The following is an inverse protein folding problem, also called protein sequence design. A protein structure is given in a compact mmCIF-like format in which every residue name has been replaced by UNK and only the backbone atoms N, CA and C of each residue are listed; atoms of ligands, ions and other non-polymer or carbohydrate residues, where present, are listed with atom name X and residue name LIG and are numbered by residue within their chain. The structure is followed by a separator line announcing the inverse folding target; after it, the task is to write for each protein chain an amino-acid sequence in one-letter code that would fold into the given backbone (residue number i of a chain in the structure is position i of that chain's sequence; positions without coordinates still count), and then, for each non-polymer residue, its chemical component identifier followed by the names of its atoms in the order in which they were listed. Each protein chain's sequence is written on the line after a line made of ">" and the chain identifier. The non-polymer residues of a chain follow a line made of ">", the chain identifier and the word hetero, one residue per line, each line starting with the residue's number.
data_IF_601782932100
#
_entry.id   IF_601782932100
#
_cell.length_a   1.000
_cell.length_b   1.000
_cell.length_c   1.000
_cell.angle_alpha   90.00
_cell.angle_beta   90.00
_cell.angle_gamma   90.00
#
_symmetry.space_group_name_H-M   'P 1'
#
loop_
_entity.id
_entity.type
_entity.pdbx_description
1 polymer ?
#
# COMPACT_ATOMS: atom_id res chain seq x y z
N UNK A 1 -19.47 7.47 3.95
CA UNK A 1 -19.32 8.37 5.25
C UNK A 1 -17.81 8.08 5.43
N UNK A 2 -17.33 9.54 6.04
CA UNK A 2 -16.03 9.38 7.07
C UNK A 2 -16.37 8.53 8.21
N UNK A 3 -15.39 7.98 8.89
CA UNK A 3 -15.88 7.26 10.50
C UNK A 3 -14.50 7.43 10.94
N UNK A 4 -15.18 6.98 12.51
CA UNK A 4 -13.74 7.18 13.66
C UNK A 4 -13.21 5.52 13.31
N UNK A 5 -11.50 5.85 12.89
CA UNK A 5 -10.56 5.18 12.98
C UNK A 5 -9.58 5.26 13.94
N UNK A 6 -8.59 4.06 14.32
CA UNK A 6 -7.58 4.15 14.85
C UNK A 6 -6.51 3.59 14.05
N UNK A 7 -5.13 4.10 14.74
CA UNK A 7 -4.10 4.18 14.35
C UNK A 7 -3.30 3.40 15.43
N UNK A 8 -2.10 2.69 14.99
CA UNK A 8 -1.03 2.99 16.29
C UNK A 8 -0.69 3.63 17.13
N UNK A 9 -0.85 5.38 17.26
CA UNK A 9 -0.68 6.25 17.60
C UNK A 9 -1.48 6.71 18.19
N UNK A 10 -2.86 7.26 17.62
CA UNK A 10 -3.85 7.48 17.80
C UNK A 10 -5.36 7.36 16.92
N UNK A 11 -6.33 8.01 17.83
CA UNK A 11 -7.59 7.87 16.70
C UNK A 11 -8.21 8.89 16.12
N UNK A 12 -8.55 8.81 14.28
CA UNK A 12 -9.09 10.11 14.14
C UNK A 12 -10.31 9.42 13.13
N UNK A 13 -10.61 10.71 12.98
CA UNK A 13 -12.38 10.85 12.46
C UNK A 13 -11.99 10.99 10.83
N UNK A 14 -12.23 10.28 9.72
CA UNK A 14 -12.13 10.39 8.17
C UNK A 14 -12.28 9.03 7.34
N UNK A 15 -11.29 9.02 6.32
CA UNK A 15 -11.26 7.75 5.51
C UNK A 15 -9.24 7.57 5.82
N UNK A 16 -9.38 5.99 5.20
CA UNK A 16 -7.92 5.36 4.96
C UNK A 16 -8.10 5.43 3.34
N UNK A 17 -6.74 6.30 2.81
CA UNK A 17 -6.39 5.63 1.98
C UNK A 17 -5.57 4.25 1.75
N UNK A 18 -5.91 3.91 0.71
CA UNK A 18 -5.31 2.12 0.27
C UNK A 18 -4.18 2.36 -0.90
N UNK A 19 -2.84 2.24 -0.71
CA UNK A 19 -2.15 2.40 -2.16
C UNK A 19 -1.76 0.70 -2.71
N UNK A 20 -1.44 0.66 -4.40
CA UNK A 20 -0.52 -0.29 -4.36
C UNK A 20 0.30 0.39 -5.50
N UNK A 21 1.50 -0.17 -4.97
CA UNK A 21 2.99 0.85 -5.96
C UNK A 21 3.71 -0.26 -6.48
N UNK A 22 4.38 0.08 -7.70
CA UNK A 22 5.03 -1.03 -8.07
C UNK A 22 6.89 -0.32 -7.89
N UNK A 23 8.08 -1.04 -8.24
CA UNK A 23 9.19 -0.84 -7.56
C UNK A 23 9.96 0.31 -8.08
N UNK A 24 9.23 1.04 -9.24
CA UNK A 24 9.33 2.27 -9.93
C UNK A 24 8.73 3.64 -9.32
N UNK A 25 8.14 2.93 -7.77
CA UNK A 25 7.34 4.26 -7.48
C UNK A 25 6.12 4.24 -8.14
N UNK A 26 5.52 3.90 -8.76
CA UNK A 26 4.17 4.31 -9.90
C UNK A 26 2.95 3.96 -9.15
N UNK A 27 1.82 4.42 -9.27
CA UNK A 27 0.34 4.11 -8.04
C UNK A 27 -0.12 3.29 -9.44
N UNK A 28 -0.47 2.23 -9.08
CA UNK A 28 -0.81 1.14 -9.49
C UNK A 28 -2.29 0.88 -9.24
N UNK A 29 -2.44 1.25 -8.35
CA UNK A 29 -4.13 1.14 -8.01
C UNK A 29 -4.11 1.49 -6.39
N UNK A 30 -6.11 2.06 -6.15
CA UNK A 30 -5.87 2.93 -4.97
C UNK A 30 -7.28 2.53 -4.60
N UNK A 31 -8.05 2.95 -3.32
CA UNK A 31 -9.13 2.66 -2.56
C UNK A 31 -9.00 3.49 -1.79
N UNK A 32 -10.04 4.60 -1.64
CA UNK A 32 -10.45 5.10 -0.17
C UNK A 32 -11.71 4.48 0.20
N UNK A 33 -11.31 4.18 1.41
CA UNK A 33 -12.15 3.71 2.63
C UNK A 33 -12.39 4.31 3.76
N UNK A 34 -13.92 4.21 4.58
CA UNK A 34 -14.16 4.35 6.00
C UNK A 34 -13.00 4.59 6.91
N UNK A 35 -12.59 5.12 8.05
CA UNK A 35 -11.66 4.79 8.64
C UNK A 35 -11.87 3.63 9.71
N UNK A 36 -13.20 3.44 10.04
CA UNK A 36 -13.36 2.00 10.61
C UNK A 36 -13.06 0.82 9.97
N UNK A 37 -13.01 1.22 8.22
CA UNK A 37 -12.65 -0.27 7.62
C UNK A 37 -11.19 -1.40 7.88
N UNK A 38 -11.89 -2.71 8.06
CA UNK A 38 -10.12 -3.22 8.57
C UNK A 38 -9.63 -3.37 7.14
N UNK A 39 -8.41 -3.26 6.65
CA UNK A 39 -7.39 -3.13 5.98
C UNK A 39 -7.37 -4.04 4.84
N UNK A 40 -7.90 -5.00 5.47
CA UNK A 40 -7.71 -6.27 4.45
C UNK A 40 -9.29 -6.49 3.34
N UNK A 41 -10.41 -5.63 4.16
CA UNK A 41 -11.66 -5.77 3.00
C UNK A 41 -11.13 -5.01 2.24
N UNK A 42 -10.80 -4.13 1.89
CA UNK A 42 -10.68 -3.59 0.30
C UNK A 42 -9.78 -4.63 -0.70
N UNK A 43 -8.58 -5.38 -0.30
CA UNK A 43 -7.80 -6.03 -0.63
C UNK A 43 -8.19 -6.45 -2.12
N UNK A 44 -8.91 -7.35 -2.07
CA UNK A 44 -9.20 -8.13 -3.50
C UNK A 44 -9.82 -6.96 -4.52
N UNK A 45 -10.53 -6.24 -3.97
CA UNK A 45 -10.99 -5.31 -4.99
C UNK A 45 -9.37 -3.92 -5.72
N UNK A 46 -8.38 -4.11 -4.74
CA UNK A 46 -7.76 -3.32 -4.79
C UNK A 46 -6.39 -3.71 -5.96
N UNK A 47 -6.93 -5.26 -6.43
CA UNK A 47 -5.85 -6.29 -6.57
C UNK A 47 -5.95 -7.14 -7.39
N UNK A 48 -7.53 -6.99 -7.81
CA UNK A 48 -7.71 -7.72 -9.08
C UNK A 48 -7.75 -7.27 -10.13
N UNK A 49 -6.87 -6.41 -11.25
CA UNK A 49 -6.77 -5.81 -12.04
C UNK A 49 -4.81 -6.49 -12.23
N UNK A 50 -4.63 -6.39 -11.06
CA UNK A 50 -2.89 -6.56 -11.00
C UNK A 50 -2.52 -8.35 -10.75
N UNK A 51 -1.36 -8.28 -11.20
CA UNK A 51 -0.62 -9.86 -11.03
C UNK A 51 0.56 -9.95 -10.71
N UNK A 52 1.23 -11.10 -10.61
CA UNK A 52 2.52 -11.11 -9.73
C UNK A 52 2.36 -11.49 -8.20
N UNK A 53 3.56 -10.82 -7.65
CA UNK A 53 3.63 -10.72 -6.24
C UNK A 53 3.29 -9.43 -5.79
N UNK A 54 2.83 -9.29 -4.43
CA UNK A 54 2.19 -8.40 -3.85
C UNK A 54 2.67 -8.70 -2.54
N UNK A 55 3.55 -7.30 -1.96
CA UNK A 55 4.34 -6.95 -0.63
C UNK A 55 3.48 -6.56 0.14
N UNK A 56 3.09 -6.54 1.54
CA UNK A 56 1.97 -6.00 2.13
C UNK A 56 2.44 -6.20 3.38
N UNK A 57 2.16 -4.94 4.42
CA UNK A 57 2.34 -4.83 6.13
C UNK A 57 2.15 -5.89 6.94
N UNK A 58 2.57 -5.89 8.55
CA UNK A 58 1.83 -7.00 9.20
C UNK A 58 0.47 -6.81 9.59
N UNK A 59 -0.22 -5.11 9.23
CA UNK A 59 -1.87 -5.56 9.19
C UNK A 59 -2.75 -6.45 7.65
N UNK A 60 -2.02 -6.64 7.33
CA UNK A 60 -2.69 -7.29 6.12
C UNK A 60 -2.52 -8.89 6.37
N UNK A 61 -2.48 -8.84 7.58
CA UNK A 61 -1.68 -10.65 7.55
C UNK A 61 -2.91 -11.55 7.72
N UNK A 62 -3.09 -12.28 6.39
CA UNK A 62 -4.66 -13.29 6.78
C UNK A 62 -4.47 -14.21 6.05
N UNK A 63 -4.52 -15.88 6.13
CA UNK A 63 -4.17 -16.76 5.69
C UNK A 63 -5.08 -17.13 4.66
N UNK A 64 -6.66 -16.75 4.91
CA UNK A 64 -7.78 -16.66 4.38
C UNK A 64 -7.70 -15.53 3.10
N UNK A 65 -6.92 -14.89 3.43
CA UNK A 65 -6.68 -13.90 1.97
C UNK A 65 -5.64 -13.45 1.08
N UNK A 66 -4.53 -14.52 1.34
CA UNK A 66 -3.71 -15.03 0.84
C UNK A 66 -3.86 -16.47 -0.36
N UNK A 67 -5.09 -16.91 0.06
CA UNK A 67 -5.26 -18.00 -0.80
C UNK A 67 -6.44 -17.40 -1.77
N UNK A 68 -7.51 -17.09 -1.32
CA UNK A 68 -8.30 -15.83 -1.82
C UNK A 68 -7.68 -15.44 -3.58
N UNK A 69 -6.81 -14.71 -2.89
CA UNK A 69 -6.16 -13.76 -3.81
C UNK A 69 -5.24 -14.49 -5.67
N UNK A 70 -4.58 -15.76 -4.29
CA UNK A 70 -4.06 -16.79 -5.50
C UNK A 70 -5.05 -17.69 -6.01
N UNK A 71 -6.03 -17.94 -5.80
CA UNK A 71 -6.99 -19.05 -6.42
C UNK A 71 -7.94 -18.16 -6.83
N UNK A 72 -8.47 -17.09 -7.04
CA UNK A 72 -8.93 -16.32 -8.07
C UNK A 72 -8.24 -15.21 -8.71
N UNK A 73 -7.02 -14.69 -8.65
CA UNK A 73 -6.76 -13.66 -9.36
C UNK A 73 -4.76 -14.03 -9.64
N UNK A 74 -4.68 -15.27 -9.04
CA UNK A 74 -3.09 -15.77 -9.05
C UNK A 74 -1.73 -15.01 -8.48
N UNK A 75 -2.58 -13.77 -7.53
CA UNK A 75 -1.61 -13.17 -7.11
C UNK A 75 -0.81 -13.80 -5.72
N UNK A 76 0.31 -13.94 -6.09
CA UNK A 76 1.33 -14.68 -4.85
C UNK A 76 1.07 -13.24 -3.44
N UNK A 77 0.57 -13.40 -2.58
CA UNK A 77 0.46 -12.06 -1.15
C UNK A 77 1.42 -12.69 -0.16
N UNK A 78 2.64 -12.13 -0.09
CA UNK A 78 3.22 -11.64 1.05
C UNK A 78 3.03 -10.46 1.73
N UNK A 79 2.55 -11.03 2.99
CA UNK A 79 2.18 -10.29 4.07
C UNK A 79 3.57 -10.34 5.56
N UNK A 80 4.11 -9.33 6.01
CA UNK A 80 5.00 -9.51 6.38
C UNK A 80 4.50 -10.20 8.13
N UNK A 81 4.89 -11.11 8.78
CA UNK A 81 4.42 -11.89 9.74
C UNK A 81 4.53 -11.31 11.17
N UNK A 82 3.35 -11.28 12.10
CA UNK A 82 3.39 -10.91 13.01
C UNK A 82 5.06 -11.60 14.14
N UNK A 83 5.14 -10.42 15.28
CA UNK A 83 6.62 -11.14 16.23
C UNK A 83 6.09 -12.82 16.82
N UNK A 84 5.08 -13.48 16.81
CA UNK A 84 4.76 -14.53 17.32
C UNK A 84 4.22 -15.61 16.35
N UNK A 85 4.49 -15.28 14.68
CA UNK A 85 4.16 -16.16 14.15
C UNK A 85 5.08 -16.96 13.65
N UNK A 86 5.07 -18.19 13.15
CA UNK A 86 6.55 -19.49 12.56
C UNK A 86 6.64 -18.16 11.29
N UNK A 87 8.11 -18.13 11.33
CA UNK A 87 9.08 -17.68 10.22
C UNK A 87 8.73 -18.60 8.75
N UNK A 88 7.85 -18.16 7.50
CA UNK A 88 7.62 -18.58 6.45
C UNK A 88 9.32 -19.27 4.98
N UNK A 89 9.39 -20.06 5.02
CA UNK A 89 10.82 -20.01 4.15
C UNK A 89 10.34 -19.53 2.69
N UNK A 90 11.17 -18.57 2.44
CA UNK A 90 11.08 -17.63 1.42
C UNK A 90 12.48 -17.74 0.29
N UNK A 91 11.53 -18.27 -1.19
CA UNK A 91 12.93 -17.60 -2.20
C UNK A 91 13.89 -16.15 -1.53
N UNK A 92 14.98 -16.29 -1.40
CA UNK A 92 16.10 -14.73 -1.60
C UNK A 92 15.32 -13.44 -2.29
N UNK A 93 15.38 -14.05 -3.55
CA UNK A 93 14.58 -12.64 -4.22
C UNK A 93 13.55 -12.62 -3.03
N UNK A 94 12.19 -12.74 -2.82
CA UNK A 94 11.30 -12.56 -2.34
C UNK A 94 11.78 -11.94 -0.98
N UNK A 95 12.63 -12.57 -0.28
CA UNK A 95 12.71 -12.08 0.73
C UNK A 95 13.71 -10.20 1.00
N UNK A 96 14.36 -10.18 -0.43
CA UNK A 96 14.81 -9.08 -0.75
C UNK A 96 13.97 -7.79 -1.16
N UNK A 97 12.61 -8.56 -1.41
CA UNK A 97 11.41 -7.42 -2.12
C UNK A 97 10.44 -7.43 -1.09
N UNK A 98 10.47 -8.44 0.08
CA UNK A 98 9.92 -7.81 1.16
C UNK A 98 10.46 -7.33 2.01
N UNK A 99 11.97 -6.46 2.12
CA UNK A 99 12.27 -5.75 2.59
C UNK A 99 12.53 -4.56 2.10
N UNK A 100 12.35 -4.06 0.51
CA UNK A 100 12.25 -3.18 0.05
C UNK A 100 11.07 -2.87 -0.06
N UNK A 101 9.43 -3.03 0.40
CA UNK A 101 8.42 -2.87 0.70
C UNK A 101 8.07 -1.12 1.16
N UNK A 102 9.21 -0.62 2.18
CA UNK A 102 9.34 0.12 2.52
C UNK A 102 8.83 1.22 1.53
N UNK A 103 9.82 1.28 -0.04
CA UNK A 103 9.37 2.02 -0.79
C UNK A 103 7.58 2.76 -0.78
N UNK A 104 6.94 1.92 -0.21
CA UNK A 104 5.62 2.70 -0.01
C UNK A 104 5.17 3.74 0.99
N UNK A 105 6.40 3.27 2.18
CA UNK A 105 6.42 4.81 2.83
C UNK A 105 7.05 5.86 3.29
N UNK A 106 7.96 5.78 1.40
CA UNK A 106 8.60 7.23 0.73
C UNK A 106 7.34 7.81 -0.21
N UNK A 107 6.48 7.03 -0.64
CA UNK A 107 5.72 7.51 -1.70
C UNK A 107 4.44 8.13 -0.48
N UNK A 108 4.23 7.38 0.52
CA UNK A 108 3.21 8.00 1.35
C UNK A 108 3.53 9.32 1.69
N UNK A 109 5.16 9.09 1.92
CA UNK A 109 5.55 10.73 2.97
C UNK A 109 5.52 11.55 1.76
N UNK A 110 5.96 11.58 0.67
CA UNK A 110 6.05 12.10 -0.29
C UNK A 110 4.23 12.98 -0.63
N UNK A 111 3.35 12.09 -1.02
CA UNK A 111 1.85 12.35 -0.75
C UNK A 111 1.01 13.25 0.42
N UNK A 112 1.89 13.19 1.89
CA UNK A 112 1.71 13.79 2.90
C UNK A 112 2.16 15.42 3.07
N UNK A 113 3.60 15.37 2.53
CA UNK A 113 4.41 16.23 3.05
C UNK A 113 4.55 17.03 1.28
N UNK A 114 4.45 16.83 -0.08
CA UNK A 114 4.27 17.16 -0.19
C UNK A 114 2.91 18.02 -1.56
N UNK A 115 2.11 16.53 -1.60
CA UNK A 115 0.98 17.32 -1.83
C UNK A 115 0.13 17.28 -0.82
N UNK A 116 0.52 17.44 0.13
CA UNK A 116 -0.48 17.77 1.20
C UNK A 116 -1.85 17.14 1.31
N UNK A 117 -2.03 15.67 0.69
CA UNK A 117 -3.04 14.75 1.26
C UNK A 117 -3.91 14.87 2.65
N UNK A 118 -3.08 14.53 3.44
CA UNK A 118 -3.30 14.00 4.97
C UNK A 118 -4.44 15.23 5.55
N UNK A 119 -4.10 16.61 5.60
CA UNK A 119 -4.47 17.26 6.01
C UNK A 119 -5.55 18.08 5.27
N UNK A 120 -6.72 17.67 4.88
CA UNK A 120 -7.48 18.66 4.02
C UNK A 120 -8.83 19.67 5.39
N UNK A 121 -8.93 20.73 4.86
CA UNK A 121 -9.22 21.42 5.79
C UNK A 121 -11.12 21.51 5.12
N UNK A 122 -11.10 20.83 4.25
CA UNK A 122 -12.26 20.72 3.31
C UNK A 122 -13.79 19.91 4.07
N UNK A 123 -14.79 20.63 4.82
CA UNK A 123 -16.18 19.86 5.34
C UNK A 123 -16.63 19.20 4.05
N UNK A 124 -16.72 19.75 3.14
CA UNK A 124 -17.14 19.06 1.81
C UNK A 124 -16.57 17.49 1.34
N UNK A 125 -17.01 16.34 1.32
CA UNK A 125 -16.36 15.22 0.57
C UNK A 125 -16.43 15.00 -0.21
N UNK A 126 -16.41 16.20 -1.56
CA UNK A 126 -16.55 16.00 -2.66
C UNK A 126 -15.43 16.97 -2.75
N UNK A 127 -15.41 18.29 -2.29
CA UNK A 127 -14.10 18.91 -2.00
C UNK A 127 -12.83 17.90 -1.58
N UNK A 128 -12.98 17.08 -0.21
CA UNK A 128 -12.20 16.47 0.24
C UNK A 128 -11.80 15.06 -1.15
N UNK A 129 -12.57 14.95 -1.68
CA UNK A 129 -12.04 13.70 -2.29
C UNK A 129 -11.24 14.42 -3.96
N UNK A 130 -11.78 15.33 -4.47
CA UNK A 130 -10.93 16.67 -5.44
C UNK A 130 -9.47 16.86 -4.86
N UNK A 131 -9.18 17.48 -3.69
CA UNK A 131 -7.76 17.65 -3.21
C UNK A 131 -7.26 16.12 -2.98
N UNK A 132 -7.55 14.92 -2.77
CA UNK A 132 -6.88 13.42 -2.79
C UNK A 132 -6.56 13.72 -4.40
N UNK A 133 -7.24 13.58 -5.42
CA UNK A 133 -7.23 13.49 -6.36
C UNK A 133 -5.98 14.65 -7.81
N UNK A 134 -6.36 15.08 -7.12
CA UNK A 134 -5.22 16.09 -7.82
C UNK A 134 -3.84 16.01 -7.03
N UNK A 135 -3.50 15.82 -5.50
CA UNK A 135 -2.16 14.84 -5.22
C UNK A 135 -1.80 14.22 -5.68
N UNK A 136 -2.37 13.16 -5.97
CA UNK A 136 -2.53 12.15 -6.76
C UNK A 136 -1.94 11.99 -8.00
N UNK A 137 -2.69 13.31 -8.81
CA UNK A 137 -2.24 13.47 -9.91
C UNK A 137 -0.68 14.01 -10.04
N UNK A 138 -0.63 14.96 -9.20
CA UNK A 138 0.84 15.81 -8.77
C UNK A 138 1.82 15.00 -8.65
N UNK A 139 1.69 13.60 -7.81
CA UNK A 139 2.15 12.65 -7.74
C UNK A 139 3.09 11.80 -9.15
N UNK A 140 1.96 11.45 -9.36
CA UNK A 140 2.02 10.55 -10.86
C UNK A 140 2.78 11.67 -11.76
N UNK A 141 2.76 12.89 -11.79
CA UNK A 141 3.48 13.33 -13.21
C UNK A 141 4.80 14.12 -12.47
N UNK A 142 5.55 13.61 -11.21
CA UNK A 142 6.31 13.74 -10.78
C UNK A 142 7.66 13.17 -11.56
N UNK A 143 8.63 13.99 -11.99
CA UNK A 143 9.75 13.74 -12.92
C UNK A 143 10.87 12.51 -12.40
N UNK A 144 10.66 12.66 -10.91
CA UNK A 144 11.47 11.98 -10.25
C UNK A 144 10.77 11.02 -9.31
N UNK A 145 10.59 9.67 -9.31
CA UNK A 145 9.82 8.76 -8.17
C UNK A 145 10.48 8.01 -7.18
N UNK A 146 10.52 7.59 -5.92
CA UNK A 146 11.25 6.83 -5.07
C UNK A 146 11.15 5.29 -6.32
N UNK A 147 12.36 4.93 -6.45
CA UNK A 147 12.81 3.80 -6.92
C UNK A 147 13.98 2.71 -6.51
N UNK A 148 13.38 1.35 -6.59
CA UNK A 148 14.10 0.26 -6.51
C UNK A 148 14.97 0.12 -7.37
N UNK A 149 16.17 -0.10 -7.04
CA UNK A 149 17.54 -0.63 -7.81
C UNK A 149 17.62 -2.00 -7.73
N UNK A 150 16.64 -2.54 -8.30
CA UNK A 150 16.45 -4.08 -7.71
C UNK A 150 17.56 -5.11 -8.42
N UNK A 151 17.45 -4.85 -9.78
CA UNK A 151 18.89 -5.53 -11.17
C UNK A 151 20.19 -5.50 -9.50
N UNK A 152 20.71 -4.18 -9.65
CA UNK A 152 22.01 -3.96 -9.04
C UNK A 152 22.48 -4.68 -7.95
N UNK A 153 21.30 -4.92 -6.98
CA UNK A 153 21.02 -5.53 -5.60
C UNK A 153 20.71 -7.31 -6.16
N UNK A 154 20.22 -7.46 -6.48
CA UNK A 154 20.36 -9.11 -7.64
C UNK A 154 21.43 -9.54 -7.99
N UNK A 155 21.96 -8.55 -8.69
CA UNK A 155 23.30 -9.10 -8.97
C UNK A 155 24.48 -8.95 -8.70
N UNK A 156 24.45 -8.30 -7.11
CA UNK A 156 25.61 -8.86 -5.76
C UNK A 156 25.23 -10.12 -4.91
N UNK A 157 24.27 -10.94 -5.32
CA UNK A 157 24.02 -12.33 -4.51
C UNK A 157 23.92 -13.36 -6.20
N UNK A 158 24.49 -12.55 -6.93
CA UNK A 158 24.95 -13.73 -8.14
C UNK A 158 26.05 -13.86 -8.42
#
# INVERSE_FOLDING_TARGET
>A
MAARGKTSVDWFFGFKLHLVVNERGELLNLQITPGNTDDRKPVPKLVCSLFGKIFADRGYVSQPLATELLQNFGIQFFAKPRRNMKNRLMLLSDKLLARKRSIIETVIDQLKNISQIEHSRHRSPVNFGVNILCGLIAYCHQPKKPSLNIEKDLAQYA
#
